data_IF_009166248596
#
_entry.id   IF_009166248596
#
_cell.length_a   1.000
_cell.length_b   1.000
_cell.length_c   1.000
_cell.angle_alpha   90.00
_cell.angle_beta   90.00
_cell.angle_gamma   90.00
#
_symmetry.space_group_name_H-M   'P 1'
#
loop_
_entity.id
_entity.type
_entity.pdbx_description
1 polymer ?
#
# COMPACT_ATOMS: atom_id res chain seq x y z
N UNK A 1 -60.85 -32.31 -2.86
CA UNK A 1 -60.56 -32.34 -4.53
C UNK A 1 -59.32 -32.63 -4.42
N UNK A 2 -58.17 -33.86 -4.11
CA UNK A 2 -57.07 -34.11 -4.16
C UNK A 2 -56.46 -34.07 -5.44
N UNK A 3 -55.38 -33.94 -5.98
CA UNK A 3 -55.08 -34.72 -7.64
C UNK A 3 -53.72 -35.11 -7.40
N UNK A 4 -53.68 -36.56 -7.44
CA UNK A 4 -52.79 -36.92 -7.60
C UNK A 4 -52.35 -37.06 -8.76
N UNK A 5 -51.20 -36.98 -9.72
CA UNK A 5 -50.21 -38.64 -9.94
C UNK A 5 -49.27 -37.74 -10.96
N UNK A 6 -47.99 -37.85 -10.48
CA UNK A 6 -47.52 -39.13 -11.30
C UNK A 6 -45.89 -39.08 -10.72
N UNK A 7 -46.01 -40.21 -9.57
CA UNK A 7 -44.11 -40.58 -9.03
C UNK A 7 -43.64 -41.49 -10.64
N UNK A 8 -42.02 -41.25 -10.04
CA UNK A 8 -41.91 -42.88 -10.23
C UNK A 8 -40.21 -42.51 -11.17
N UNK A 9 -38.73 -42.35 -10.29
CA UNK A 9 -37.93 -43.30 -10.32
C UNK A 9 -36.82 -42.59 -11.82
N UNK A 10 -35.18 -42.04 -11.49
CA UNK A 10 -34.50 -42.80 -11.10
C UNK A 10 -33.02 -42.16 -10.75
N UNK A 11 -32.47 -41.90 -10.00
CA UNK A 11 -31.75 -43.05 -9.24
C UNK A 11 -30.45 -42.38 -9.31
N UNK A 12 -29.49 -42.03 -8.38
CA UNK A 12 -28.06 -41.67 -8.45
C UNK A 12 -27.31 -40.81 -9.37
N UNK A 13 -26.56 -40.11 -8.60
CA UNK A 13 -24.87 -39.88 -8.47
C UNK A 13 -24.26 -38.89 -7.32
N UNK A 14 -23.70 -39.73 -6.37
CA UNK A 14 -22.85 -38.23 -5.53
C UNK A 14 -23.41 -37.48 -5.30
N UNK A 15 -23.07 -37.07 -4.18
CA UNK A 15 -21.79 -37.41 -2.87
C UNK A 15 -21.65 -36.29 -1.76
N UNK A 16 -21.93 -36.62 -0.89
CA UNK A 16 -22.00 -35.54 0.53
C UNK A 16 -20.58 -34.88 0.02
N UNK A 17 -20.97 -33.46 0.21
CA UNK A 17 -19.82 -32.44 0.28
C UNK A 17 -19.52 -31.94 1.72
N UNK A 18 -18.67 -33.13 1.79
CA UNK A 18 -17.71 -32.81 3.30
C UNK A 18 -16.85 -31.58 3.31
N UNK A 19 -17.22 -30.60 3.88
CA UNK A 19 -16.49 -29.05 4.34
C UNK A 19 -14.69 -29.63 4.30
N UNK A 20 -13.99 -29.94 3.27
CA UNK A 20 -12.71 -30.14 3.04
C UNK A 20 -11.64 -29.06 4.08
N UNK A 21 -11.28 -29.26 5.30
CA UNK A 21 -10.15 -28.57 5.33
C UNK A 21 -8.56 -28.63 4.81
N UNK A 22 -9.11 -28.25 3.43
CA UNK A 22 -8.06 -28.05 2.53
C UNK A 22 -8.54 -26.93 1.62
N UNK A 23 -8.29 -25.74 1.24
CA UNK A 23 -7.79 -24.95 0.19
C UNK A 23 -7.27 -23.61 0.89
N UNK A 24 -6.14 -23.02 0.82
CA UNK A 24 -5.67 -21.59 1.44
C UNK A 24 -6.23 -20.53 0.55
N UNK A 25 -7.70 -20.11 -0.28
CA UNK A 25 -7.68 -18.93 -0.52
C UNK A 25 -7.62 -17.71 0.55
N UNK A 26 -5.91 -16.98 0.83
CA UNK A 26 -6.00 -15.23 1.39
C UNK A 26 -6.82 -14.59 0.07
N UNK A 27 -6.94 -13.42 -0.15
CA UNK A 27 -7.17 -12.56 -0.64
C UNK A 27 -6.54 -11.93 -1.78
N UNK A 28 -5.50 -12.93 -2.59
CA UNK A 28 -4.70 -12.32 -3.48
C UNK A 28 -4.34 -13.64 -4.46
N UNK A 29 -4.59 -13.33 -5.64
CA UNK A 29 -4.74 -14.07 -6.67
C UNK A 29 -3.75 -14.61 -7.24
N UNK A 30 -3.42 -15.45 -7.94
CA UNK A 30 -2.07 -16.27 -8.46
C UNK A 30 -1.26 -14.89 -9.19
N UNK A 31 0.47 -15.41 -8.50
CA UNK A 31 1.52 -14.62 -9.08
C UNK A 31 1.10 -13.59 -10.55
N UNK A 32 0.71 -12.47 -10.93
CA UNK A 32 0.94 -11.13 -11.70
C UNK A 32 2.74 -11.58 -12.37
N UNK A 33 2.61 -11.02 -13.51
CA UNK A 33 3.67 -10.97 -13.85
C UNK A 33 4.66 -10.28 -13.08
N UNK A 34 5.76 -11.01 -13.12
CA UNK A 34 7.39 -9.85 -12.58
C UNK A 34 8.00 -9.50 -13.89
N UNK A 35 8.16 -8.44 -13.46
CA UNK A 35 9.63 -8.04 -14.53
C UNK A 35 10.71 -7.66 -13.76
N UNK A 36 12.10 -8.72 -14.05
CA UNK A 36 12.88 -7.74 -13.79
C UNK A 36 13.36 -6.57 -15.63
N UNK A 37 13.81 -5.86 -15.22
CA UNK A 37 14.76 -4.91 -16.42
C UNK A 37 14.55 -3.85 -16.39
N UNK A 38 15.76 -2.77 -16.55
CA UNK A 38 16.53 -2.03 -16.00
C UNK A 38 16.41 -0.49 -16.79
N UNK A 39 15.00 0.15 -16.39
CA UNK A 39 15.30 1.68 -16.62
C UNK A 39 13.73 1.90 -16.00
N UNK A 40 13.60 3.40 -14.83
CA UNK A 40 12.82 4.32 -14.63
C UNK A 40 11.02 3.89 -15.07
N UNK A 41 11.01 2.85 -15.32
CA UNK A 41 9.67 2.05 -16.04
C UNK A 41 8.53 0.98 -15.06
N UNK A 42 7.83 1.54 -14.56
CA UNK A 42 6.39 0.89 -14.43
C UNK A 42 6.01 2.06 -13.29
N UNK A 43 5.89 2.90 -13.15
CA UNK A 43 4.85 3.37 -12.32
C UNK A 43 3.17 2.97 -12.82
N UNK A 44 2.88 1.84 -11.84
CA UNK A 44 1.70 1.21 -11.65
C UNK A 44 0.90 0.60 -10.40
N UNK A 45 -0.39 0.81 -10.30
CA UNK A 45 -0.93 0.47 -9.75
C UNK A 45 -0.88 -1.29 -8.99
N UNK A 46 -0.56 -1.58 -8.04
CA UNK A 46 -0.09 -2.70 -7.56
C UNK A 46 -1.33 -3.75 -7.31
N UNK A 47 -2.68 -2.48 -6.74
CA UNK A 47 -3.87 -3.26 -6.50
C UNK A 47 -4.69 -3.06 -7.68
N UNK A 48 -5.73 -3.85 -8.22
CA UNK A 48 -6.96 -3.57 -9.31
C UNK A 48 -7.54 -2.94 -8.83
N UNK A 49 -8.36 -2.79 -7.42
CA UNK A 49 -9.16 -1.37 -7.29
C UNK A 49 -8.28 -0.11 -6.72
N UNK A 50 -7.11 0.16 -7.14
CA UNK A 50 -6.47 1.44 -6.95
C UNK A 50 -7.48 2.58 -7.60
N UNK A 51 -8.16 2.41 -8.75
CA UNK A 51 -8.70 3.07 -9.80
C UNK A 51 -10.17 3.64 -9.17
N UNK A 52 -10.29 2.80 -8.29
CA UNK A 52 -11.65 2.97 -7.92
C UNK A 52 -11.74 3.46 -5.99
N UNK A 53 -10.23 3.74 -5.59
CA UNK A 53 -10.34 3.91 -4.53
C UNK A 53 -9.23 5.41 -4.43
N UNK A 54 -9.40 5.45 -5.59
CA UNK A 54 -8.90 6.96 -5.72
C UNK A 54 -10.12 8.16 -6.34
N UNK A 55 -10.90 7.37 -6.53
CA UNK A 55 -12.41 8.10 -7.06
C UNK A 55 -12.82 8.12 -5.55
N UNK A 56 -12.89 7.17 -4.37
CA UNK A 56 -13.09 7.55 -3.05
C UNK A 56 -12.54 8.42 -2.36
N UNK A 57 -11.50 8.76 -2.68
CA UNK A 57 -10.48 9.85 -2.32
C UNK A 57 -9.48 9.52 -1.44
N UNK A 58 -9.02 7.81 -1.08
CA UNK A 58 -7.88 7.36 -0.75
C UNK A 58 -6.49 7.99 -0.58
N UNK A 59 -6.22 8.50 -2.18
CA UNK A 59 -5.15 9.28 -2.39
C UNK A 59 -5.00 10.43 -1.37
N UNK A 60 -5.79 11.03 -0.91
CA UNK A 60 -5.64 12.05 0.23
C UNK A 60 -5.89 11.61 1.96
N UNK A 61 -6.48 10.18 2.20
CA UNK A 61 -7.38 9.86 3.19
C UNK A 61 -5.88 9.09 3.60
N UNK A 62 -5.24 7.82 2.86
CA UNK A 62 -4.08 7.34 2.92
C UNK A 62 -3.02 7.41 1.75
N UNK A 63 -2.17 8.59 2.19
CA UNK A 63 -1.30 8.47 1.29
C UNK A 63 -0.26 7.93 1.16
N UNK A 64 0.33 6.87 2.11
CA UNK A 64 1.19 5.73 2.38
C UNK A 64 0.90 4.43 1.16
N UNK A 65 -0.68 4.03 1.16
CA UNK A 65 -1.54 3.09 0.42
C UNK A 65 -1.11 3.64 -0.91
N UNK A 66 -1.43 5.07 -1.43
CA UNK A 66 -1.73 5.82 -2.42
C UNK A 66 -0.08 5.86 -3.18
N UNK A 67 0.96 5.58 -2.34
CA UNK A 67 2.51 5.83 -2.34
C UNK A 67 3.33 4.64 -2.22
N UNK A 68 2.28 3.43 -1.80
CA UNK A 68 2.94 2.43 -2.15
C UNK A 68 2.44 1.28 -3.03
N UNK A 69 1.06 1.19 -2.69
CA UNK A 69 -0.15 0.70 -4.32
C UNK A 69 -0.31 1.16 -5.23
N UNK A 70 -1.02 2.47 -5.30
CA UNK A 70 -1.79 2.67 -5.77
C UNK A 70 -1.14 4.34 -6.36
N UNK A 71 0.00 4.18 -6.78
CA UNK A 71 0.96 5.13 -7.38
C UNK A 71 0.48 5.92 -8.80
N UNK A 72 0.11 4.90 -9.35
CA UNK A 72 -0.91 4.91 -10.73
C UNK A 72 -1.95 6.03 -10.82
N UNK A 73 -2.90 5.46 -10.01
CA UNK A 73 -4.13 5.75 -9.58
C UNK A 73 -4.03 7.36 -9.02
N UNK A 74 -3.09 7.45 -8.44
CA UNK A 74 -3.36 8.65 -7.30
C UNK A 74 -2.23 9.43 -8.27
N UNK A 75 -1.95 9.78 -9.43
CA UNK A 75 -0.65 10.37 -10.31
C UNK A 75 0.38 10.77 -9.19
N UNK A 76 0.77 9.69 -8.64
CA UNK A 76 2.64 9.71 -7.93
C UNK A 76 3.69 9.35 -8.60
N UNK A 77 3.34 9.04 -9.90
CA UNK A 77 4.41 9.09 -11.20
C UNK A 77 5.02 9.84 -11.46
N UNK A 78 6.35 10.05 -11.09
CA UNK A 78 7.34 10.65 -11.97
C UNK A 78 7.50 10.51 -13.47
N UNK A 79 6.41 11.76 -13.97
CA UNK A 79 6.49 12.04 -15.03
C UNK A 79 6.31 14.08 -15.06
N UNK A 80 6.84 14.28 -16.33
CA UNK A 80 6.92 15.78 -16.81
C UNK A 80 5.43 16.74 -15.89
N UNK A 81 4.17 16.17 -15.32
CA UNK A 81 3.73 16.70 -15.10
C UNK A 81 3.39 16.51 -13.65
N UNK A 82 4.78 16.10 -12.79
CA UNK A 82 5.43 16.30 -11.10
C UNK A 82 5.36 17.69 -11.00
N UNK A 83 4.08 18.48 -11.06
CA UNK A 83 4.05 19.93 -10.79
C UNK A 83 3.05 20.47 -9.57
N UNK A 84 3.17 21.50 -9.03
CA UNK A 84 1.94 22.13 -8.17
C UNK A 84 0.84 22.26 -8.69
N UNK A 85 -0.52 22.06 -7.79
CA UNK A 85 -1.70 22.59 -8.26
C UNK A 85 -1.99 23.45 -7.29
N UNK A 86 -1.11 24.01 -6.53
CA UNK A 86 -1.49 25.27 -5.97
C UNK A 86 -0.28 26.23 -6.00
N UNK A 87 -0.61 27.82 -6.61
CA UNK A 87 0.32 28.54 -6.73
C UNK A 87 0.99 28.71 -4.96
N UNK A 88 0.30 29.10 -4.27
CA UNK A 88 0.53 29.32 -2.57
C UNK A 88 1.87 28.21 -1.99
N UNK A 89 2.15 27.10 -2.77
CA UNK A 89 2.97 26.32 -2.72
C UNK A 89 4.58 26.49 -2.11
N UNK A 90 5.41 27.61 -2.91
CA UNK A 90 6.35 28.57 -2.13
C UNK A 90 6.13 29.33 -0.65
N UNK A 91 5.16 29.53 -0.51
CA UNK A 91 4.97 30.22 0.57
C UNK A 91 4.29 28.72 2.10
N UNK A 92 3.81 28.03 1.55
CA UNK A 92 3.61 26.62 2.23
C UNK A 92 4.95 26.04 2.85
N UNK A 93 6.00 25.73 1.99
CA UNK A 93 6.93 25.50 2.21
C UNK A 93 7.91 25.95 2.80
N UNK A 94 7.79 27.31 2.58
CA UNK A 94 8.76 28.22 3.64
C UNK A 94 8.40 28.20 4.96
N UNK A 95 7.04 27.94 4.97
CA UNK A 95 6.24 27.86 6.49
C UNK A 95 6.65 26.19 7.02
N UNK A 96 6.80 25.34 6.46
CA UNK A 96 7.33 24.11 7.15
C UNK A 96 5.72 23.05 6.96
N UNK A 97 5.21 23.33 5.68
CA UNK A 97 3.99 22.45 5.85
C UNK A 97 4.52 21.19 5.09
N UNK A 98 5.66 21.10 4.16
CA UNK A 98 5.75 19.68 4.12
C UNK A 98 5.93 18.44 4.68
N UNK A 99 6.38 19.22 6.27
CA UNK A 99 7.04 18.20 7.15
C UNK A 99 5.32 18.28 8.15
N UNK A 100 4.74 19.06 8.36
CA UNK A 100 3.58 19.71 9.26
C UNK A 100 2.35 19.00 9.19
N UNK A 101 1.90 19.07 7.38
CA UNK A 101 0.67 18.84 7.01
C UNK A 101 1.06 17.89 5.64
N UNK A 102 2.01 16.48 5.73
CA UNK A 102 2.60 15.88 4.54
C UNK A 102 0.95 15.64 3.86
N UNK A 103 0.36 15.00 4.51
CA UNK A 103 -1.23 14.60 3.33
C UNK A 103 -1.90 15.41 2.37
N UNK A 104 -1.62 16.29 2.72
CA UNK A 104 -1.83 17.96 1.69
C UNK A 104 -1.51 18.47 0.79
N UNK A 105 -0.02 18.44 1.56
CA UNK A 105 1.36 19.17 0.87
C UNK A 105 1.95 18.34 -0.08
N UNK A 106 1.77 16.60 0.00
CA UNK A 106 2.52 15.94 -0.85
C UNK A 106 1.43 16.02 -2.23
N UNK A 107 0.36 16.10 -2.17
CA UNK A 107 -0.27 16.10 -2.98
C UNK A 107 -0.58 17.13 -4.30
N UNK A 108 -0.69 18.39 -3.31
CA UNK A 108 -0.72 19.72 -3.84
C UNK A 108 0.10 20.69 -4.64
N UNK A 109 1.29 20.26 -3.66
CA UNK A 109 2.51 20.75 -3.74
C UNK A 109 3.85 20.20 -4.16
N UNK A 110 3.43 19.14 -5.20
CA UNK A 110 4.37 18.23 -5.06
C UNK A 110 5.75 18.09 -5.58
N UNK A 111 5.82 19.55 -6.38
CA UNK A 111 7.10 19.83 -7.03
C UNK A 111 8.05 20.89 -5.75
N UNK A 112 7.02 21.85 -4.98
CA UNK A 112 7.66 22.89 -4.19
C UNK A 112 7.80 22.06 -2.96
N UNK A 113 7.64 20.65 -2.54
CA UNK A 113 8.11 19.78 -1.72
C UNK A 113 9.53 18.68 -1.89
N UNK A 114 9.80 18.77 -3.50
CA UNK A 114 10.98 18.46 -3.37
C UNK A 114 10.50 16.69 -3.56
N UNK A 115 9.38 16.22 -3.51
CA UNK A 115 9.14 14.80 -2.76
C UNK A 115 10.26 13.74 -3.85
N UNK A 116 10.44 12.95 -2.56
CA UNK A 116 12.07 12.03 -2.90
C UNK A 116 11.52 11.09 -3.77
N UNK A 117 12.65 10.37 -4.78
CA UNK A 117 11.99 9.36 -5.76
C UNK A 117 11.62 7.99 -4.96
N UNK A 118 10.67 7.46 -4.94
CA UNK A 118 10.22 6.00 -4.94
C UNK A 118 11.45 5.05 -4.35
N UNK A 119 12.02 5.11 -5.79
CA UNK A 119 13.75 4.24 -5.25
C UNK A 119 14.48 5.08 -5.52
N UNK A 120 15.73 4.57 -5.50
CA UNK A 120 15.88 3.80 -4.04
C UNK A 120 15.55 3.91 -2.60
N UNK A 121 15.28 2.82 -2.15
CA UNK A 121 14.88 3.06 -0.58
C UNK A 121 15.55 3.60 0.14
N UNK A 122 15.70 4.96 0.52
CA UNK A 122 16.98 4.97 1.56
C UNK A 122 16.44 6.63 1.95
N UNK A 123 17.35 7.09 3.42
CA UNK A 123 16.61 8.30 3.69
C UNK A 123 17.65 9.64 2.72
N UNK A 124 16.15 10.60 2.46
CA UNK A 124 16.98 11.81 1.77
C UNK A 124 16.55 13.08 2.44
N UNK A 125 17.02 12.89 3.63
CA UNK A 125 17.25 14.00 5.19
C UNK A 125 18.18 13.47 5.77
N UNK A 126 19.21 14.69 5.90
CA UNK A 126 19.92 14.30 6.98
C UNK A 126 19.56 14.33 8.32
N UNK A 127 18.38 14.61 8.94
CA UNK A 127 17.82 14.87 10.39
C UNK A 127 16.88 12.99 10.30
N UNK A 128 17.12 12.34 9.04
CA UNK A 128 15.92 10.95 9.47
C UNK A 128 16.28 10.06 10.30
N UNK A 129 17.70 9.93 11.24
CA UNK A 129 18.06 9.19 12.13
C UNK A 129 17.20 9.87 13.88
N UNK A 130 17.73 11.16 13.80
CA UNK A 130 17.07 12.21 15.15
C UNK A 130 16.12 12.42 14.99
N UNK A 131 14.78 12.51 13.52
CA UNK A 131 13.55 12.33 13.79
C UNK A 131 12.86 11.42 14.28
N UNK A 132 13.67 9.55 13.75
CA UNK A 132 13.28 8.51 14.03
C UNK A 132 13.29 7.87 15.71
N UNK A 133 14.67 8.68 16.62
CA UNK A 133 15.16 8.59 17.45
C UNK A 133 13.69 9.17 18.40
N UNK A 134 13.36 10.82 18.05
CA UNK A 134 12.01 11.19 18.19
C UNK A 134 10.78 10.76 17.99
N UNK A 135 10.46 9.60 17.67
CA UNK A 135 9.37 8.75 17.23
C UNK A 135 8.86 9.05 16.22
N UNK A 136 9.03 9.96 15.42
CA UNK A 136 8.18 10.62 14.21
C UNK A 136 8.00 9.35 13.34
N UNK A 137 8.54 8.30 13.38
CA UNK A 137 8.00 7.31 12.22
C UNK A 137 6.54 6.84 12.47
N UNK A 138 5.97 6.69 14.09
CA UNK A 138 4.76 6.56 14.58
C UNK A 138 3.84 8.31 14.13
N UNK A 139 4.74 9.10 14.89
CA UNK A 139 4.09 10.44 15.26
C UNK A 139 3.82 11.26 13.72
N UNK A 140 4.16 10.86 12.70
CA UNK A 140 4.02 11.54 11.69
C UNK A 140 4.98 11.17 10.79
N UNK A 141 4.34 9.69 10.28
CA UNK A 141 4.70 8.04 9.42
C UNK A 141 4.61 8.75 7.62
N UNK A 142 3.85 9.58 7.23
CA UNK A 142 3.79 9.88 5.73
C UNK A 142 4.96 10.91 5.41
N UNK A 143 5.53 11.71 6.14
CA UNK A 143 6.57 12.91 5.75
C UNK A 143 7.88 11.58 6.17
N UNK A 144 8.19 10.68 6.82
CA UNK A 144 8.57 9.37 7.63
C UNK A 144 8.76 8.67 6.56
N UNK A 145 7.84 8.07 5.83
CA UNK A 145 7.25 7.36 4.84
C UNK A 145 8.06 8.01 3.16
N UNK A 146 7.91 9.39 3.16
CA UNK A 146 8.70 9.72 2.19
C UNK A 146 9.93 10.01 2.14
N UNK A 147 10.60 10.85 3.38
CA UNK A 147 12.14 11.07 3.72
C UNK A 147 12.62 10.32 4.26
N UNK A 148 12.49 9.56 4.90
CA UNK A 148 13.20 8.45 5.96
C UNK A 148 12.94 6.72 6.22
N UNK A 149 12.48 6.57 4.85
CA UNK A 149 12.29 5.20 5.09
C UNK A 149 13.04 4.07 5.71
N UNK A 150 14.71 4.58 5.65
CA UNK A 150 15.63 3.41 5.92
C UNK A 150 15.58 3.59 7.83
N UNK A 151 15.41 4.88 7.83
CA UNK A 151 15.80 5.08 9.56
C UNK A 151 14.42 5.10 10.46
N UNK A 152 13.07 4.66 9.62
CA UNK A 152 11.72 3.94 10.23
C UNK A 152 11.86 2.34 9.59
N UNK A 153 12.82 1.89 9.08
CA UNK A 153 13.10 0.70 8.87
C UNK A 153 11.33 0.32 7.86
N UNK A 154 10.77 1.13 7.00
CA UNK A 154 9.95 0.87 5.97
C UNK A 154 10.37 0.50 4.53
N UNK A 155 11.95 0.44 4.51
CA UNK A 155 12.65 -0.06 3.39
C UNK A 155 12.23 -2.23 2.90
N UNK A 156 12.18 -2.59 1.72
CA UNK A 156 12.20 -3.87 1.71
C UNK A 156 13.14 -4.65 2.69
N UNK A 157 12.99 -5.45 3.21
CA UNK A 157 14.11 -6.13 3.95
C UNK A 157 14.48 -7.47 3.42
N UNK A 158 16.00 -7.49 3.23
CA UNK A 158 16.49 -8.72 2.80
C UNK A 158 17.04 -9.95 4.01
N UNK A 159 16.77 -11.19 4.07
CA UNK A 159 15.86 -11.99 3.75
C UNK A 159 14.49 -11.34 3.67
N UNK A 160 13.33 -11.26 2.76
CA UNK A 160 12.24 -10.95 3.04
C UNK A 160 11.25 -12.00 3.64
N UNK A 161 10.90 -11.12 4.64
CA UNK A 161 10.55 -11.99 6.18
C UNK A 161 9.14 -11.04 6.85
N UNK A 162 8.44 -11.65 7.32
CA UNK A 162 7.33 -11.08 8.52
C UNK A 162 8.27 -11.02 10.08
N UNK A 163 8.03 -10.38 10.61
CA UNK A 163 8.97 -10.46 12.11
C UNK A 163 7.97 -11.68 12.70
N UNK A 164 6.59 -11.54 12.36
CA UNK A 164 5.50 -12.46 13.03
C UNK A 164 4.71 -13.07 12.11
N UNK A 165 5.70 -14.04 11.62
CA UNK A 165 4.69 -14.77 10.01
C UNK A 165 3.29 -14.95 10.79
N UNK A 166 3.23 -15.56 11.66
CA UNK A 166 1.02 -16.01 12.23
C UNK A 166 0.48 -14.91 11.83
N UNK A 167 0.75 -13.63 13.37
CA UNK A 167 0.17 -12.71 12.97
C UNK A 167 0.08 -11.61 11.90
N UNK A 168 1.20 -11.36 11.02
CA UNK A 168 1.44 -10.75 10.03
C UNK A 168 0.14 -11.66 9.04
N UNK A 169 0.38 -12.83 8.77
CA UNK A 169 -0.41 -13.49 7.79
C UNK A 169 -2.00 -12.88 8.56
N UNK A 170 -2.32 -13.12 9.29
CA UNK A 170 -3.73 -12.57 10.14
C UNK A 170 -4.35 -11.45 9.63
N UNK A 171 -3.41 -10.42 10.34
CA UNK A 171 -3.16 -9.03 9.98
C UNK A 171 -3.19 -8.50 8.81
N UNK A 172 -2.49 -9.15 7.54
CA UNK A 172 -2.63 -8.64 6.39
C UNK A 172 -4.06 -8.64 5.86
N UNK A 173 -4.90 -10.12 6.16
CA UNK A 173 -5.94 -10.79 5.32
C UNK A 173 -7.08 -9.72 6.28
N UNK A 174 -6.79 -9.68 7.69
CA UNK A 174 -7.64 -8.06 8.34
C UNK A 174 -7.74 -6.77 7.38
N UNK A 175 -6.81 -6.67 6.98
CA UNK A 175 -6.50 -5.20 5.92
C UNK A 175 -6.09 -4.21 6.61
N UNK A 176 -5.26 -4.85 7.77
CA UNK A 176 -4.15 -3.84 8.92
C UNK A 176 -2.90 -3.47 7.76
N UNK A 177 -2.53 -4.15 6.38
CA UNK A 177 -1.55 -3.22 5.68
C UNK A 177 -2.16 -1.67 4.81
N UNK A 178 -3.87 -1.93 5.28
CA UNK A 178 -3.98 -0.06 5.22
C UNK A 178 -4.52 -0.01 5.99
N UNK A 179 -4.79 -0.05 7.01
CA UNK A 179 -5.67 0.58 8.14
C UNK A 179 -4.77 1.11 9.22
N UNK A 180 -3.62 0.32 9.50
CA UNK A 180 -1.95 0.53 10.06
C UNK A 180 -0.92 0.14 9.35
N UNK A 181 -0.71 1.02 7.96
CA UNK A 181 0.52 0.66 7.22
C UNK A 181 1.26 0.88 7.88
N UNK A 182 1.96 1.77 8.57
CA UNK A 182 2.96 1.88 9.41
C UNK A 182 3.41 1.04 10.24
N UNK A 183 2.81 0.42 11.44
CA UNK A 183 2.95 -0.94 12.30
C UNK A 183 3.12 -2.31 11.30
N UNK A 184 2.35 -2.27 10.20
CA UNK A 184 2.32 -3.48 8.82
C UNK A 184 4.07 -3.70 8.48
N UNK A 185 3.95 -2.28 7.63
CA UNK A 185 4.86 -2.25 6.71
C UNK A 185 6.40 -2.22 7.52
N UNK A 186 6.43 -1.85 8.59
CA UNK A 186 8.01 -2.28 9.75
C UNK A 186 8.01 -3.29 10.28
N UNK A 187 6.27 -4.48 10.43
CA UNK A 187 6.55 -5.85 10.71
C UNK A 187 6.70 -6.98 10.20
N UNK A 188 5.51 -6.94 8.93
CA UNK A 188 4.84 -7.68 8.04
C UNK A 188 4.95 -7.05 6.61
N UNK A 189 6.68 -7.32 6.04
CA UNK A 189 6.73 -6.73 4.76
C UNK A 189 6.47 -7.79 3.90
N UNK A 190 6.74 -9.02 4.18
CA UNK A 190 6.47 -9.89 3.54
C UNK A 190 4.60 -10.47 3.08
N UNK A 191 3.96 -10.03 4.41
CA UNK A 191 2.47 -10.47 4.09
C UNK A 191 2.14 -9.01 3.41
N UNK A 192 2.80 -7.88 3.91
CA UNK A 192 2.15 -6.54 3.26
C UNK A 192 2.66 -6.73 1.55
N UNK A 193 3.38 -7.42 0.99
CA UNK A 193 3.73 -7.39 -0.67
C UNK A 193 5.19 -6.13 -0.57
N UNK A 194 5.66 -5.93 0.88
CA UNK A 194 6.76 -4.94 0.46
C UNK A 194 8.38 -5.91 0.14
N UNK A 195 8.39 -6.86 -0.32
CA UNK A 195 9.55 -7.57 -0.75
C UNK A 195 9.72 -7.21 -2.14
N UNK A 196 10.75 -7.19 -2.62
CA UNK A 196 11.23 -6.63 -3.79
C UNK A 196 10.86 -7.65 -5.32
#
# INVERSE_FOLDING_TARGET
MASLVCLLAVGLLFGGGQATLEDNAGPFAEAGPRPNDNNSAMCMDKDKFCSDWAKTGVCLQNPILAAVICRKSCDLCPSELFNDTSADCAQRTAQGHCFTFPESMHYICKKSCELPPAEPCEDNDNKCGELADKGECQRNPHSMFLWCRKACGLCPSEPCKDKDEKNCDLWSRLGRCFSYPVHMLVNCHKSCGMCE
#
